data_IF_419571305562
#
_entry.id   IF_419571305562
#
_cell.length_a   1.000
_cell.length_b   1.000
_cell.length_c   1.000
_cell.angle_alpha   90.00
_cell.angle_beta   90.00
_cell.angle_gamma   90.00
#
_symmetry.space_group_name_H-M   'P 1'
#
loop_
_entity.id
_entity.type
_entity.pdbx_description
1 polymer ?
#
# COMPACT_ATOMS: atom_id res chain seq x y z
N UNK A 1 1.44 -12.28 9.83
CA UNK A 1 1.08 -11.62 10.34
C UNK A 1 0.24 -12.07 11.36
N UNK A 2 0.30 -10.92 12.23
CA UNK A 2 -0.91 -11.56 13.68
C UNK A 2 -1.67 -9.96 13.92
N UNK A 3 -2.99 -10.61 14.75
CA UNK A 3 -3.64 -9.51 15.08
C UNK A 3 -3.95 -9.98 16.39
N UNK A 4 -3.42 -9.79 17.60
CA UNK A 4 -4.20 -9.87 19.07
C UNK A 4 -4.78 -9.52 19.67
N UNK A 5 -5.02 -7.92 19.21
CA UNK A 5 -5.42 -6.77 20.07
C UNK A 5 -6.23 -5.44 19.11
N UNK A 6 -7.30 -5.20 20.00
CA UNK A 6 -8.09 -4.07 19.01
C UNK A 6 -7.59 -2.57 19.35
N UNK A 7 -7.94 -2.17 18.53
CA UNK A 7 -7.82 -0.50 18.58
C UNK A 7 -7.71 0.34 19.66
N UNK A 8 -8.76 -0.32 20.43
CA UNK A 8 -8.98 0.73 21.44
C UNK A 8 -8.30 0.09 22.80
N UNK A 9 -7.39 -1.47 22.43
CA UNK A 9 -6.44 -1.51 23.86
C UNK A 9 -4.94 -1.28 22.89
N UNK A 10 -4.86 -1.14 21.72
CA UNK A 10 -3.06 -0.72 21.20
C UNK A 10 -3.24 0.75 21.76
N UNK A 11 -4.15 1.36 21.91
CA UNK A 11 -3.82 2.79 22.10
C UNK A 11 -3.69 3.27 23.19
N UNK A 12 -4.15 2.15 24.21
CA UNK A 12 -3.73 2.48 25.72
C UNK A 12 -2.67 2.38 26.26
N UNK A 13 -1.86 1.66 25.90
CA UNK A 13 -0.61 0.97 26.18
C UNK A 13 1.00 1.05 24.89
N UNK A 14 1.78 1.79 24.91
CA UNK A 14 3.04 1.81 23.90
C UNK A 14 3.24 0.61 23.08
N UNK A 15 3.67 -0.23 24.16
CA UNK A 15 3.99 -1.34 23.69
C UNK A 15 3.09 -2.45 23.17
N UNK A 16 1.88 -2.30 23.63
CA UNK A 16 0.41 -3.20 22.57
C UNK A 16 0.88 -3.15 21.44
N UNK A 17 0.35 -1.54 20.68
CA UNK A 17 0.18 -1.77 19.54
C UNK A 17 1.72 -2.78 18.80
N UNK A 18 2.73 -3.45 19.43
CA UNK A 18 3.71 -4.22 18.31
C UNK A 18 2.94 -5.46 18.65
N UNK A 19 2.08 -5.81 19.50
CA UNK A 19 1.61 -7.25 18.91
C UNK A 19 0.57 -7.54 18.09
N UNK A 20 0.74 -6.23 17.46
CA UNK A 20 -0.40 -6.50 16.01
C UNK A 20 0.38 -5.80 14.88
N UNK A 21 1.32 -6.98 13.89
CA UNK A 21 2.64 -6.88 13.45
C UNK A 21 2.20 -7.55 12.24
N UNK A 22 2.66 -6.93 10.92
CA UNK A 22 2.61 -7.60 9.81
C UNK A 22 4.09 -7.80 9.14
N UNK A 23 4.71 -8.40 8.30
CA UNK A 23 5.56 -8.24 7.41
C UNK A 23 4.88 -7.68 6.26
N UNK A 24 5.28 -6.72 5.39
CA UNK A 24 5.01 -6.29 3.96
C UNK A 24 4.36 -7.21 2.76
N UNK A 25 5.31 -8.78 2.93
CA UNK A 25 5.21 -9.46 2.18
C UNK A 25 3.57 -10.30 2.75
N UNK A 26 3.62 -10.43 3.67
CA UNK A 26 2.34 -10.72 4.16
C UNK A 26 1.38 -9.83 4.10
N UNK A 27 1.31 -8.48 4.09
CA UNK A 27 0.33 -8.01 3.70
C UNK A 27 -0.25 -7.55 1.76
N UNK A 28 0.94 -8.11 1.21
CA UNK A 28 0.52 -7.98 -0.09
C UNK A 28 -0.16 -9.28 -0.43
N UNK A 29 0.44 -10.24 0.28
CA UNK A 29 -0.25 -11.75 0.00
C UNK A 29 -1.56 -11.76 0.32
N UNK A 30 -1.68 -11.10 1.59
CA UNK A 30 -3.62 -10.86 1.93
C UNK A 30 -4.12 -9.96 1.08
N UNK A 31 -3.21 -8.48 0.39
CA UNK A 31 -4.16 -8.05 -0.73
C UNK A 31 -4.41 -9.05 -2.02
N UNK A 32 -3.37 -10.12 -2.04
CA UNK A 32 -3.55 -10.53 -3.33
C UNK A 32 -4.81 -11.70 -3.65
N UNK A 33 -4.78 -12.60 -1.79
CA UNK A 33 -6.17 -13.34 -1.85
C UNK A 33 -7.58 -12.21 -1.93
N UNK A 34 -7.24 -11.58 -1.50
CA UNK A 34 -8.81 -10.32 -1.86
C UNK A 34 -9.10 -9.89 -3.12
N UNK A 35 -8.30 -9.13 -3.65
CA UNK A 35 -8.37 -9.52 -5.16
C UNK A 35 -8.74 -10.33 -6.21
N UNK A 36 -7.88 -11.59 -5.72
CA UNK A 36 -8.41 -12.81 -6.20
C UNK A 36 -9.80 -13.40 -6.19
N UNK A 37 -10.40 -13.09 -4.70
CA UNK A 37 -12.07 -12.91 -4.26
C UNK A 37 -11.58 -13.98 -3.72
N UNK A 38 -10.70 -14.61 -3.10
CA UNK A 38 -10.62 -16.21 -2.23
C UNK A 38 -11.07 -15.86 -0.93
N UNK A 39 -11.02 -14.85 -0.50
CA UNK A 39 -11.41 -14.78 0.95
C UNK A 39 -12.81 -14.71 1.54
N UNK A 40 -12.98 -14.05 0.58
CA UNK A 40 -14.86 -13.25 1.10
C UNK A 40 -15.88 -13.76 0.11
N UNK A 41 -17.07 -13.51 -0.03
CA UNK A 41 -18.36 -13.76 -0.50
C UNK A 41 -17.97 -12.55 -1.83
N UNK A 42 -18.43 -12.98 -3.26
CA UNK A 42 -18.40 -11.94 -3.88
C UNK A 42 -19.44 -9.94 -3.72
N UNK A 43 -20.48 -10.31 -3.22
CA UNK A 43 -20.88 -9.05 -2.52
C UNK A 43 -20.23 -8.42 -1.39
N UNK A 44 -19.13 -9.28 -0.66
CA UNK A 44 -18.67 -8.89 0.70
C UNK A 44 -17.16 -8.60 -0.01
N UNK A 45 -16.87 -8.87 -0.47
CA UNK A 45 -15.44 -8.23 -1.45
C UNK A 45 -15.82 -7.27 -1.87
N UNK A 46 -16.86 -7.07 -2.59
CA UNK A 46 -17.35 -6.19 -3.60
C UNK A 46 -17.47 -4.37 -2.44
N UNK A 47 -18.03 -4.92 -1.27
CA UNK A 47 -18.34 -3.55 -0.10
C UNK A 47 -17.29 -3.56 0.29
N UNK A 48 -16.16 -4.34 0.73
CA UNK A 48 -14.92 -4.15 1.15
C UNK A 48 -13.89 -2.88 0.15
N UNK A 49 -14.05 -3.48 -1.05
CA UNK A 49 -13.60 -2.72 -2.12
C UNK A 49 -13.93 -1.10 -2.21
N UNK A 50 -15.10 -1.07 -2.42
CA UNK A 50 -15.89 0.00 -2.19
C UNK A 50 -15.37 0.84 -0.96
N UNK A 51 -15.04 0.24 0.28
CA UNK A 51 -14.98 0.55 1.40
C UNK A 51 -13.36 1.29 1.16
N UNK A 52 -12.58 0.68 0.62
CA UNK A 52 -11.11 0.78 0.88
C UNK A 52 -10.73 1.86 -0.08
N UNK A 53 -11.68 2.33 -1.52
CA UNK A 53 -11.35 2.87 -2.97
C UNK A 53 -11.82 4.45 -2.37
N UNK A 54 -13.27 4.19 -1.45
CA UNK A 54 -13.87 5.68 -0.56
C UNK A 54 -12.91 5.90 0.57
N UNK A 55 -11.73 5.75 0.93
CA UNK A 55 -10.81 6.00 1.71
C UNK A 55 -10.56 7.30 1.71
N UNK A 56 -11.16 8.62 3.08
CA UNK A 56 -10.38 9.80 2.62
C UNK A 56 -9.51 10.03 3.69
N UNK A 57 -9.02 8.87 4.28
CA UNK A 57 -7.49 9.45 4.98
C UNK A 57 -6.25 9.13 4.17
N UNK A 58 -4.87 9.18 4.38
CA UNK A 58 -3.70 9.08 3.62
C UNK A 58 -3.77 9.60 2.51
N UNK A 59 -4.28 10.67 2.09
CA UNK A 59 -4.28 12.12 0.75
C UNK A 59 -3.30 12.45 0.60
N UNK A 60 -1.84 12.29 1.41
CA UNK A 60 -0.55 12.52 1.20
C UNK A 60 0.21 11.18 1.21
N UNK A 61 -0.15 10.06 1.11
CA UNK A 61 0.43 8.84 1.19
C UNK A 61 0.38 8.08 0.02
N UNK A 62 -0.36 6.67 -0.48
CA UNK A 62 -0.16 6.11 -1.54
C UNK A 62 -0.71 7.23 -3.14
N UNK A 63 -1.62 7.75 -2.38
CA UNK A 63 -2.56 8.25 -3.45
C UNK A 63 -1.73 9.61 -3.73
N UNK A 64 -1.21 10.25 -3.08
CA UNK A 64 0.18 11.12 -3.65
C UNK A 64 0.96 10.95 -4.71
N UNK A 65 1.57 9.47 -4.61
CA UNK A 65 2.36 9.26 -5.64
C UNK A 65 2.23 8.75 -6.78
N UNK A 66 0.60 8.83 -7.28
CA UNK A 66 -0.67 8.14 -8.40
C UNK A 66 -1.16 9.09 -9.39
N UNK A 67 -0.95 8.62 -10.52
CA UNK A 67 -1.87 9.15 -11.28
C UNK A 67 -3.11 9.65 -10.90
N UNK A 68 -3.97 10.29 -10.86
CA UNK A 68 -5.09 10.36 -10.73
C UNK A 68 -6.21 9.74 -11.92
N UNK A 69 -5.93 8.81 -12.86
CA UNK A 69 -6.49 8.14 -13.70
C UNK A 69 -6.47 6.82 -12.94
N UNK A 70 -5.68 6.89 -12.00
CA UNK A 70 -5.68 5.67 -11.27
C UNK A 70 -6.66 5.16 -10.15
N UNK A 71 -7.23 3.90 -9.90
CA UNK A 71 -7.65 3.70 -8.98
C UNK A 71 -7.11 3.17 -7.78
N UNK A 72 -7.66 3.50 -6.70
CA UNK A 72 -6.40 3.20 -5.53
C UNK A 72 -7.54 2.42 -4.17
N UNK A 73 -7.79 1.19 -3.96
CA UNK A 73 -8.18 0.36 -2.77
C UNK A 73 -7.47 0.50 -1.83
N UNK A 74 -7.38 1.13 -0.64
CA UNK A 74 -6.14 1.07 0.02
C UNK A 74 -6.79 1.11 1.74
N UNK A 75 -6.01 0.59 2.61
CA UNK A 75 -6.35 1.34 4.08
C UNK A 75 -4.68 1.61 4.86
N UNK A 76 -4.72 3.39 5.47
CA UNK A 76 -3.70 3.73 6.18
C UNK A 76 -3.82 2.99 8.00
N UNK A 77 -2.84 2.97 8.41
CA UNK A 77 -2.68 2.71 9.87
C UNK A 77 -1.68 3.74 10.45
N UNK A 78 -1.53 4.54 11.43
CA UNK A 78 -1.08 5.38 12.43
C UNK A 78 -1.20 4.96 13.64
N UNK A 79 0.10 4.93 14.03
CA UNK A 79 0.77 4.91 15.39
C UNK A 79 1.10 5.63 16.44
N UNK A 80 0.78 5.78 17.76
CA UNK A 80 1.35 6.87 18.13
C UNK A 80 2.94 7.73 18.23
N UNK A 81 2.43 8.26 19.10
CA UNK A 81 4.15 8.99 19.08
C UNK A 81 4.14 9.42 20.66
N UNK A 82 5.39 8.68 20.75
CA UNK A 82 5.92 8.72 22.14
C UNK A 82 7.56 8.77 22.58
N UNK A 83 8.22 9.97 22.78
CA UNK A 83 9.52 10.54 23.42
C UNK A 83 10.23 10.82 21.59
N UNK A 84 9.50 11.54 20.78
CA UNK A 84 9.99 12.18 19.46
C UNK A 84 9.72 10.79 18.59
N UNK A 85 9.42 9.50 18.91
CA UNK A 85 9.32 8.58 17.95
C UNK A 85 7.79 8.08 17.32
N UNK A 86 7.27 8.22 16.26
CA UNK A 86 5.77 7.41 15.78
C UNK A 86 5.90 5.59 15.39
N UNK A 87 5.56 5.52 16.25
CA UNK A 87 5.71 3.75 16.22
C UNK A 87 5.32 3.28 14.76
N UNK A 88 4.07 3.61 14.24
CA UNK A 88 3.76 3.70 12.87
C UNK A 88 3.38 4.73 11.87
N UNK A 89 3.53 4.47 10.15
CA UNK A 89 2.94 5.50 9.57
C UNK A 89 2.96 4.92 8.30
N UNK A 90 2.02 3.79 7.90
CA UNK A 90 1.70 3.00 7.26
C UNK A 90 0.34 3.31 6.38
N UNK A 91 0.38 2.88 5.16
CA UNK A 91 -0.25 2.66 3.83
C UNK A 91 -0.03 1.30 2.96
N UNK A 92 -0.95 0.70 2.93
CA UNK A 92 -1.06 -0.65 1.84
C UNK A 92 -1.69 -0.52 0.81
N UNK A 93 -2.26 -1.41 -0.07
CA UNK A 93 -3.74 -1.08 -1.17
C UNK A 93 -3.25 -2.19 -2.17
N UNK A 94 -4.53 -1.95 -3.55
CA UNK A 94 -4.24 -2.10 -4.60
C UNK A 94 -4.40 -0.80 -5.72
N UNK A 95 -3.62 -1.00 -6.35
CA UNK A 95 -3.46 -0.22 -7.37
C UNK A 95 -4.17 -0.28 -8.77
N UNK A 96 -5.42 0.01 -9.20
CA UNK A 96 -5.87 -0.40 -10.64
C UNK A 96 -5.80 0.49 -11.68
N UNK A 97 -4.58 -0.09 -12.81
CA UNK A 97 -4.21 0.84 -13.76
C UNK A 97 -5.27 1.06 -15.26
N UNK A 98 -5.43 1.66 -15.78
CA UNK A 98 -6.35 1.99 -16.52
C UNK A 98 -6.67 0.84 -17.52
N UNK A 99 -5.67 -0.06 -17.94
CA UNK A 99 -5.70 -1.17 -18.58
C UNK A 99 -6.45 -2.45 -17.94
N UNK A 100 -6.73 -1.88 -16.72
CA UNK A 100 -7.21 -3.12 -15.56
C UNK A 100 -6.12 -3.89 -15.13
N UNK A 101 -4.98 -3.59 -15.83
CA UNK A 101 -3.65 -4.39 -14.26
C UNK A 101 -3.79 -4.14 -13.01
N UNK A 102 -3.54 -4.57 -11.95
CA UNK A 102 -3.44 -4.90 -10.56
C UNK A 102 -2.33 -4.81 -10.03
N UNK A 103 -1.98 -3.70 -9.13
CA UNK A 103 -0.21 -3.80 -8.65
C UNK A 103 -0.63 -3.60 -7.09
N UNK A 104 -0.74 -4.74 -6.12
CA UNK A 104 -0.32 -4.83 -4.76
C UNK A 104 0.41 -4.01 -4.10
N UNK A 105 0.35 -3.36 -2.85
CA UNK A 105 1.33 -2.19 -2.59
C UNK A 105 1.47 -2.26 -1.33
N UNK A 106 2.77 -2.58 0.13
CA UNK A 106 2.52 -2.32 1.28
C UNK A 106 3.47 -1.46 1.79
N UNK A 107 3.62 -0.18 2.18
CA UNK A 107 4.56 0.72 2.55
C UNK A 107 4.58 0.66 4.37
N UNK A 108 5.32 0.11 5.28
CA UNK A 108 5.55 0.69 6.85
C UNK A 108 6.43 1.15 7.00
N UNK A 109 6.24 2.58 7.23
CA UNK A 109 7.46 3.43 8.47
C UNK A 109 7.33 3.36 9.19
N UNK A 110 8.08 2.55 10.20
CA UNK A 110 7.98 2.03 11.67
C UNK A 110 9.15 3.04 12.57
N UNK A 111 9.00 3.06 13.58
CA UNK A 111 9.37 3.72 14.83
C UNK A 111 10.35 4.79 14.29
N UNK A 112 9.70 5.52 13.43
CA UNK A 112 10.67 7.07 13.34
C UNK A 112 10.49 8.52 13.26
N UNK A 113 11.53 8.90 13.99
CA UNK A 113 11.58 10.42 14.18
C UNK A 113 11.38 11.25 13.98
N UNK A 114 11.29 11.07 11.90
CA UNK A 114 11.49 11.86 11.17
C UNK A 114 9.80 12.47 11.52
N UNK A 115 9.27 14.01 11.02
CA UNK A 115 7.62 14.48 11.20
C UNK A 115 7.05 14.25 10.33
N UNK A 116 5.90 13.77 10.87
CA UNK A 116 4.11 13.56 9.84
C UNK A 116 4.81 13.68 8.43
N UNK A 117 4.87 14.58 7.96
CA UNK A 117 4.85 15.27 6.21
C UNK A 117 6.13 14.35 5.77
N UNK A 118 7.51 14.32 6.15
CA UNK A 118 8.59 12.78 5.75
C UNK A 118 8.06 11.95 5.64
N UNK A 119 7.67 11.20 7.09
CA UNK A 119 7.21 10.04 6.58
C UNK A 119 6.07 9.68 5.79
N UNK A 120 4.95 10.43 5.46
CA UNK A 120 3.71 9.99 4.56
C UNK A 120 4.32 10.64 2.83
N UNK A 121 5.29 11.65 2.92
CA UNK A 121 6.16 11.34 1.84
C UNK A 121 7.38 10.51 0.97
N UNK A 122 7.86 9.40 2.43
CA UNK A 122 8.23 8.50 1.49
C UNK A 122 7.76 7.52 1.30
N UNK A 123 6.37 7.45 1.60
CA UNK A 123 5.76 6.35 0.97
C UNK A 123 4.82 6.71 -0.54
N UNK A 124 4.47 8.36 -0.53
CA UNK A 124 4.48 8.65 -1.93
C UNK A 124 5.39 8.31 -2.98
N UNK A 125 6.61 8.57 -2.59
CA UNK A 125 7.62 8.33 -3.49
C UNK A 125 7.96 7.14 -3.68
N UNK A 126 7.61 6.24 -2.56
CA UNK A 126 7.93 4.59 -3.20
C UNK A 126 6.52 4.07 -4.10
N UNK A 127 5.23 4.34 -4.12
CA UNK A 127 4.23 4.44 -4.38
C UNK A 127 4.61 5.06 -6.14
N UNK A 128 5.03 6.00 -6.58
CA UNK A 128 5.09 6.71 -7.67
C UNK A 128 6.54 5.92 -8.48
N UNK A 129 8.10 5.27 -7.45
CA UNK A 129 8.36 4.97 -8.17
C UNK A 129 8.22 3.09 -8.40
N UNK A 130 6.99 2.09 -7.72
CA UNK A 130 6.41 1.40 -8.31
C UNK A 130 5.55 1.47 -9.19
N UNK A 131 4.75 2.42 -9.40
CA UNK A 131 4.27 2.58 -10.23
C UNK A 131 4.87 3.04 -11.59
N UNK A 132 5.99 3.41 -11.93
CA UNK A 132 6.64 3.79 -13.12
C UNK A 132 7.54 3.00 -13.16
N UNK A 133 8.04 2.06 -12.37
CA UNK A 133 8.70 0.51 -12.95
C UNK A 133 7.55 -0.06 -13.51
N UNK A 134 6.50 -0.03 -12.94
CA UNK A 134 5.03 -0.82 -13.78
C UNK A 134 4.01 -0.59 -14.36
N UNK A 135 3.86 0.52 -14.56
CA UNK A 135 2.40 0.74 -15.97
C UNK A 135 3.24 0.86 -16.62
N UNK A 136 4.65 0.98 -17.26
CA UNK A 136 5.20 0.78 -18.80
C UNK A 136 4.46 1.54 -19.39
N UNK A 137 5.19 2.41 -20.38
CA UNK A 137 5.24 2.71 -21.88
C UNK A 137 5.60 1.33 -22.28
N UNK A 138 5.33 1.32 -23.76
CA UNK A 138 6.14 -0.37 -24.17
C UNK A 138 7.83 -0.04 -24.06
N UNK A 139 8.38 -1.62 -23.84
CA UNK A 139 9.52 -1.08 -24.09
C UNK A 139 10.54 -0.52 -25.14
N UNK A 140 11.31 1.11 -24.78
CA UNK A 140 12.17 0.90 -25.69
C UNK A 140 13.17 0.73 -24.81
N UNK A 141 14.25 -0.03 -26.15
CA UNK A 141 15.84 -0.81 -25.81
C UNK A 141 16.45 0.47 -25.77
N UNK A 142 17.59 0.70 -24.39
CA UNK A 142 18.84 0.70 -24.65
C UNK A 142 19.55 2.25 -24.70
N UNK A 143 20.22 3.15 -24.09
CA UNK A 143 21.41 2.45 -23.44
C UNK A 143 21.94 3.71 -22.29
N UNK A 144 22.53 3.14 -21.17
CA UNK A 144 23.78 3.84 -20.79
C UNK A 144 23.64 3.77 -19.42
N UNK A 145 24.90 3.55 -18.72
CA UNK A 145 25.04 3.52 -17.35
C UNK A 145 25.03 4.43 -16.20
N UNK A 146 25.51 4.19 -14.99
CA UNK A 146 25.90 4.64 -14.09
C UNK A 146 25.11 5.26 -12.55
N UNK A 147 25.62 4.63 -11.91
CA UNK A 147 26.12 5.03 -10.12
C UNK A 147 24.94 4.89 -9.19
N UNK A 148 25.49 4.12 -8.19
CA UNK A 148 24.96 3.83 -6.90
C UNK A 148 24.94 5.45 -5.74
N UNK A 149 23.93 5.39 -4.66
CA UNK A 149 24.35 6.18 -3.74
C UNK A 149 23.88 5.25 -2.21
N UNK A 150 23.93 5.19 -1.31
CA UNK A 150 23.58 4.20 -0.29
C UNK A 150 22.94 5.05 0.83
N UNK A 151 21.72 4.37 1.09
CA UNK A 151 20.78 4.42 2.21
C UNK A 151 20.35 3.44 2.72
N UNK A 152 20.76 2.92 3.81
CA UNK A 152 20.36 2.09 4.45
C UNK A 152 19.10 2.19 5.47
N UNK A 153 18.19 1.78 4.47
CA UNK A 153 16.93 1.96 4.56
C UNK A 153 16.31 0.63 5.00
N UNK A 154 16.22 -0.15 6.06
CA UNK A 154 15.39 -1.28 6.49
C UNK A 154 14.24 -1.26 4.95
N UNK A 155 14.05 -1.25 3.97
CA UNK A 155 13.36 -1.41 2.90
C UNK A 155 13.75 -3.06 2.79
N UNK A 156 12.78 -3.88 3.83
CA UNK A 156 12.39 -5.10 2.96
C UNK A 156 11.65 -5.25 2.37
N UNK A 157 12.69 -5.55 0.64
CA UNK A 157 12.43 -6.14 -0.41
C UNK A 157 12.04 -7.64 -0.37
N UNK A 158 11.18 -8.04 0.00
CA UNK A 158 11.21 -9.39 -0.87
C UNK A 158 10.08 -8.78 -2.21
N UNK A 159 11.12 -8.72 -3.27
CA UNK A 159 10.65 -9.27 -4.19
C UNK A 159 10.04 -10.40 -4.55
N UNK A 160 9.28 -10.93 -4.05
CA UNK A 160 8.52 -12.29 -4.13
C UNK A 160 7.71 -11.33 -5.95
N UNK A 161 8.01 -11.91 -6.80
CA UNK A 161 7.45 -11.67 -8.09
C UNK A 161 6.55 -11.57 -8.06
N UNK A 162 5.52 -9.70 -8.53
CA UNK A 162 4.67 -9.00 -8.27
C UNK A 162 3.74 -10.19 -8.90
N UNK A 163 2.64 -10.21 -7.90
CA UNK A 163 1.88 -11.23 -8.88
C UNK A 163 0.99 -10.22 -9.46
N UNK A 164 1.10 -10.11 -10.91
CA UNK A 164 0.12 -9.81 -11.63
C UNK A 164 -0.85 -10.69 -11.74
N UNK A 165 -2.17 -10.26 -11.35
CA UNK A 165 -3.51 -10.75 -10.96
C UNK A 165 -4.22 -10.52 -12.22
N UNK A 166 -4.46 -11.66 -13.21
CA UNK A 166 -5.36 -11.03 -14.68
C UNK A 166 -6.58 -11.66 -14.22
N UNK A 167 -7.15 -10.69 -13.39
CA UNK A 167 -8.73 -10.87 -13.69
C UNK A 167 -9.41 -10.36 -14.21
N UNK A 168 -10.71 -10.30 -15.33
CA UNK A 168 -11.37 -9.52 -15.95
C UNK A 168 -11.95 -8.81 -15.02
N UNK A 169 -12.14 -7.28 -15.28
CA UNK A 169 -12.77 -6.35 -14.68
C UNK A 169 -14.26 -6.53 -14.48
N UNK A 170 -14.81 -6.71 -13.47
CA UNK A 170 -16.31 -7.07 -13.24
C UNK A 170 -17.61 -5.93 -13.88
N UNK A 171 -18.26 -6.39 -15.01
CA UNK A 171 -19.44 -5.45 -15.46
C UNK A 171 -20.00 -4.57 -14.53
N UNK A 172 -19.63 -3.15 -14.07
CA UNK A 172 -20.28 -2.51 -13.84
C UNK A 172 -19.75 -0.73 -13.03
N UNK A 173 -19.13 -0.06 -13.81
CA UNK A 173 -19.40 1.67 -13.47
C UNK A 173 -19.35 2.06 -15.03
N UNK A 174 -20.22 2.19 -15.41
CA UNK A 174 -20.31 2.93 -16.35
C UNK A 174 -20.86 4.37 -15.60
N UNK A 175 -19.70 4.94 -15.53
CA UNK A 175 -20.03 6.93 -15.08
C UNK A 175 -21.13 7.36 -16.01
N UNK A 176 -22.45 7.82 -15.19
CA UNK A 176 -23.40 8.48 -15.61
C UNK A 176 -23.10 9.97 -14.86
N UNK A 177 -23.25 10.53 -15.54
CA UNK A 177 -23.50 12.33 -14.59
C UNK A 177 -22.39 13.52 -15.17
#
# INVERSE_FOLDING_TARGET
MIVSNTIKEISRDWETQYRNWATPDAAVELLRVFQEGRALSPDSTNLLRQFMTETDTGARRLKAGLPKEVFLAHKTGTGGTKDGITGATNDFGIITAPDGRHIAIAVFVSDSSADGPTREKVIADIAKAVWEKWSGEPAVQDVSKGKTDSYKLCLTHTLSRSVFLNNPTPPGLTANG
#
